data_IF_765040760247
#
_entry.id   IF_765040760247
#
_cell.length_a   1.000
_cell.length_b   1.000
_cell.length_c   1.000
_cell.angle_alpha   90.00
_cell.angle_beta   90.00
_cell.angle_gamma   90.00
#
_symmetry.space_group_name_H-M   'P 1'
#
loop_
_entity.id
_entity.type
_entity.pdbx_description
1 polymer ?
#
# COMPACT_ATOMS: atom_id res chain seq x y z
N UNK A 1 -8.36 24.18 24.26
CA UNK A 1 -8.81 24.06 22.10
C UNK A 1 -9.40 22.83 22.21
N UNK A 2 -10.08 22.97 21.30
CA UNK A 2 -11.14 21.88 21.20
C UNK A 2 -10.96 21.09 19.36
N UNK A 3 -9.90 19.65 19.76
CA UNK A 3 -11.11 18.28 18.51
C UNK A 3 -9.75 17.98 18.08
N UNK A 4 -10.29 16.75 17.92
CA UNK A 4 -9.38 15.61 16.95
C UNK A 4 -8.33 15.09 16.80
N UNK A 5 -7.69 13.84 17.01
CA UNK A 5 -8.28 12.55 16.64
C UNK A 5 -7.75 11.27 17.11
N UNK A 6 -8.82 10.70 17.62
CA UNK A 6 -8.74 9.31 18.12
C UNK A 6 -9.37 8.53 16.66
N UNK A 7 -10.14 8.75 15.66
CA UNK A 7 -10.44 8.11 14.78
C UNK A 7 -9.91 7.67 13.32
N UNK A 8 -8.18 8.31 13.31
CA UNK A 8 -7.96 7.59 12.36
C UNK A 8 -6.79 6.33 12.37
N UNK A 9 -6.92 5.46 13.08
CA UNK A 9 -6.08 4.49 13.57
C UNK A 9 -7.08 3.18 13.81
N UNK A 10 -8.12 3.50 14.15
CA UNK A 10 -9.34 2.01 14.44
C UNK A 10 -9.96 2.15 12.29
N UNK A 11 -9.89 2.70 12.24
CA UNK A 11 -10.29 2.97 10.44
C UNK A 11 -9.57 2.68 9.32
N UNK A 12 -8.40 2.64 10.10
CA UNK A 12 -6.76 2.00 9.21
C UNK A 12 -6.92 0.28 9.25
N UNK A 13 -6.86 0.52 10.57
CA UNK A 13 -6.42 -1.43 10.93
C UNK A 13 -7.84 -2.18 10.56
N UNK A 14 -9.11 -1.82 10.28
CA UNK A 14 -10.33 -2.22 9.53
C UNK A 14 -10.01 -2.54 8.16
N UNK A 15 -9.32 -1.64 7.50
CA UNK A 15 -9.05 -1.62 6.24
C UNK A 15 -7.79 -2.57 5.86
N UNK A 16 -6.74 -2.40 6.89
CA UNK A 16 -6.10 -3.50 6.61
C UNK A 16 -6.35 -4.87 6.54
N UNK A 17 -7.15 -5.35 7.78
CA UNK A 17 -8.07 -6.44 8.09
C UNK A 17 -8.85 -7.08 6.48
N UNK A 18 -9.78 -6.08 5.76
CA UNK A 18 -10.13 -6.14 5.13
C UNK A 18 -8.97 -6.88 3.63
N UNK A 19 -7.86 -5.48 3.40
CA UNK A 19 -6.99 -6.31 2.82
C UNK A 19 -6.38 -7.01 2.51
N UNK A 20 -6.08 -7.90 3.88
CA UNK A 20 -5.69 -9.02 3.94
C UNK A 20 -6.55 -10.12 3.89
N UNK A 21 -7.96 -9.93 4.23
CA UNK A 21 -8.75 -10.92 3.60
C UNK A 21 -8.94 -11.25 2.04
N UNK A 22 -8.89 -9.91 1.24
CA UNK A 22 -8.82 -10.02 0.12
C UNK A 22 -7.68 -10.88 -0.86
N UNK A 23 -6.34 -10.61 0.06
CA UNK A 23 -5.19 -10.69 -0.46
C UNK A 23 -5.56 -12.24 0.11
N UNK A 24 -5.79 -13.03 1.07
CA UNK A 24 -5.79 -14.52 1.03
C UNK A 24 -6.96 -15.24 0.26
N UNK A 25 -8.04 -14.27 -0.31
CA UNK A 25 -8.92 -15.06 -1.29
C UNK A 25 -8.79 -14.60 -2.44
N UNK A 26 -7.89 -14.13 -2.95
CA UNK A 26 -6.89 -14.11 -4.53
C UNK A 26 -5.83 -15.05 -4.61
N UNK A 27 -4.83 -15.03 -3.69
CA UNK A 27 -3.96 -16.19 -3.67
C UNK A 27 -4.58 -17.79 -3.32
N UNK A 28 -5.44 -18.28 -2.90
CA UNK A 28 -5.95 -19.26 -3.30
C UNK A 28 -6.70 -19.30 -4.03
N UNK A 29 -7.03 -18.42 -4.97
CA UNK A 29 -7.75 -18.70 -6.18
C UNK A 29 -7.09 -19.27 -7.74
N UNK A 30 -7.29 -20.46 -7.91
CA UNK A 30 -7.23 -21.21 -8.99
C UNK A 30 -6.85 -20.53 -10.56
N UNK A 31 -7.90 -19.77 -10.71
CA UNK A 31 -8.20 -19.18 -11.71
C UNK A 31 -7.10 -17.73 -12.04
N UNK A 32 -6.77 -17.13 -10.56
CA UNK A 32 -5.81 -15.88 -10.47
C UNK A 32 -4.44 -16.54 -10.98
N UNK A 33 -3.91 -17.86 -10.08
CA UNK A 33 -2.96 -18.36 -10.21
C UNK A 33 -2.24 -18.91 -11.71
N UNK A 34 -3.33 -18.84 -12.63
CA UNK A 34 -3.37 -19.94 -13.69
C UNK A 34 -2.93 -18.59 -14.75
N UNK A 35 -3.36 -17.37 -14.40
CA UNK A 35 -2.96 -16.66 -14.73
C UNK A 35 -1.36 -16.16 -15.38
N UNK A 36 -1.06 -15.35 -16.64
CA UNK A 36 0.17 -15.27 -16.78
C UNK A 36 0.77 -13.99 -15.73
N UNK A 37 1.91 -14.13 -14.79
CA UNK A 37 3.00 -13.36 -13.87
C UNK A 37 2.03 -11.20 -14.17
N UNK A 38 2.12 -11.19 -15.87
CA UNK A 38 2.07 -9.55 -15.67
C UNK A 38 0.14 -9.43 -15.82
N UNK A 39 -1.11 -10.36 -15.70
CA UNK A 39 -2.32 -10.59 -15.22
C UNK A 39 -2.50 -10.17 -14.08
N UNK A 40 -1.99 -11.45 -13.01
CA UNK A 40 -1.34 -10.98 -11.51
C UNK A 40 -1.63 -9.96 -10.78
N UNK A 41 -0.12 -9.36 -11.63
CA UNK A 41 0.35 -7.86 -11.30
C UNK A 41 -1.15 -7.07 -11.55
N UNK A 42 -1.83 -6.85 -12.30
CA UNK A 42 -2.40 -5.76 -12.65
C UNK A 42 -3.67 -6.19 -11.48
N UNK A 43 -3.91 -7.69 -11.73
CA UNK A 43 -4.83 -8.05 -10.49
C UNK A 43 -4.88 -7.77 -9.13
N UNK A 44 -3.64 -8.21 -8.32
CA UNK A 44 -2.97 -7.47 -7.39
C UNK A 44 -3.01 -5.91 -7.13
N UNK A 45 -2.75 -5.02 -8.37
CA UNK A 45 -2.74 -4.08 -8.46
C UNK A 45 -4.09 -3.02 -7.77
N UNK A 46 -5.45 -3.93 -8.38
CA UNK A 46 -6.95 -3.56 -8.19
C UNK A 46 -7.30 -3.33 -6.52
N UNK A 47 -6.45 -4.66 -5.91
CA UNK A 47 -6.82 -5.34 -4.18
C UNK A 47 -6.44 -3.52 -3.59
N UNK A 48 -5.41 -2.71 -4.05
CA UNK A 48 -5.60 -1.83 -3.07
C UNK A 48 -5.74 -0.55 -3.74
N UNK A 49 -6.62 0.74 -3.04
CA UNK A 49 -7.10 1.56 -3.54
C UNK A 49 -6.08 2.97 -3.77
N UNK A 50 -6.51 3.39 -5.00
CA UNK A 50 -5.98 4.44 -5.30
C UNK A 50 -5.34 5.31 -4.28
N UNK A 51 -6.37 5.72 -3.18
CA UNK A 51 -6.06 6.92 -2.39
C UNK A 51 -4.65 5.98 -1.29
N UNK A 52 -4.27 4.69 -1.11
CA UNK A 52 -3.20 4.28 -0.45
C UNK A 52 -2.17 4.33 -1.41
N UNK A 53 -1.89 4.01 -2.83
CA UNK A 53 -0.65 4.21 -3.71
C UNK A 53 -0.49 5.44 -3.82
N UNK A 54 -1.21 6.63 -3.54
CA UNK A 54 -0.67 8.12 -3.52
C UNK A 54 -0.15 8.43 -2.27
N UNK A 55 -0.20 7.31 -0.67
CA UNK A 55 -0.13 7.57 0.18
C UNK A 55 1.36 6.79 0.54
N UNK A 56 1.28 5.99 0.09
CA UNK A 56 3.02 5.11 0.27
C UNK A 56 3.20 5.14 -0.63
N UNK A 57 2.84 5.10 -2.02
CA UNK A 57 3.79 4.87 -3.35
C UNK A 57 5.11 6.23 -3.49
N UNK A 58 5.97 6.20 -3.33
CA UNK A 58 6.95 7.18 -3.97
C UNK A 58 6.62 7.65 -5.15
N UNK A 59 6.43 8.86 -5.82
CA UNK A 59 6.30 9.83 -6.43
C UNK A 59 8.02 10.16 -7.14
N UNK A 60 9.09 9.24 -6.27
CA UNK A 60 10.15 9.72 -6.89
C UNK A 60 11.04 8.81 -7.52
N UNK A 61 10.28 7.79 -6.90
CA UNK A 61 10.96 6.12 -7.32
C UNK A 61 12.36 5.58 -6.91
N UNK A 62 13.56 6.45 -6.95
CA UNK A 62 14.87 6.46 -6.66
C UNK A 62 15.43 7.58 -5.85
N UNK A 63 15.15 8.38 -6.26
CA UNK A 63 15.63 9.44 -5.52
C UNK A 63 16.12 9.50 -3.72
N UNK A 64 15.16 9.37 -3.33
CA UNK A 64 14.74 8.35 -1.73
C UNK A 64 15.04 6.93 -1.41
N UNK A 65 16.01 6.64 -2.30
CA UNK A 65 15.75 5.03 -2.20
C UNK A 65 16.20 4.62 -1.01
N UNK A 66 16.88 4.89 -0.75
CA UNK A 66 17.60 4.75 0.83
C UNK A 66 16.97 5.20 1.78
N UNK A 67 15.78 6.29 2.09
CA UNK A 67 14.50 6.48 3.00
C UNK A 67 13.56 5.38 2.74
N UNK A 68 13.37 4.86 1.68
CA UNK A 68 12.14 3.83 1.62
C UNK A 68 12.69 2.18 2.20
N UNK A 69 13.39 2.04 1.45
CA UNK A 69 14.45 0.99 2.02
C UNK A 69 14.88 0.75 3.58
N UNK A 70 15.61 1.86 3.84
CA UNK A 70 16.25 1.70 5.39
C UNK A 70 16.06 3.06 6.22
N UNK A 71 14.70 3.27 6.25
CA UNK A 71 14.09 4.76 6.99
C UNK A 71 15.49 5.90 7.07
N UNK A 72 16.24 6.21 6.10
CA UNK A 72 17.15 7.08 6.31
C UNK A 72 16.27 8.34 5.98
N UNK A 73 17.07 9.78 6.01
CA UNK A 73 16.56 10.85 6.20
C UNK A 73 16.17 11.22 4.51
N UNK A 74 15.21 11.82 4.04
CA UNK A 74 14.68 11.87 2.87
C UNK A 74 15.60 13.35 2.27
N UNK A 75 16.29 13.14 1.08
CA UNK A 75 16.88 14.09 0.28
C UNK A 75 16.03 15.96 0.66
N UNK A 76 14.55 15.39 0.30
CA UNK A 76 14.02 16.83 0.60
C UNK A 76 13.54 17.45 2.13
N UNK A 77 13.96 16.52 2.70
CA UNK A 77 13.70 16.94 4.05
C UNK A 77 15.03 17.89 4.66
N UNK A 78 15.98 18.21 3.80
CA UNK A 78 17.39 18.59 4.24
C UNK A 78 17.66 19.97 3.99
N UNK A 79 16.23 20.86 3.48
CA UNK A 79 16.08 22.30 3.02
C UNK A 79 15.24 23.26 3.66
#
# INVERSE_FOLDING_TARGET
MDKQKPHSTVESDDLMEELDAKWDALENDPEFLAKPIWQQIIEIGNVVPQSEWRKHLPTDFARNFEHYMYGAPREDEEE
#
